data_IF_670125890776
#
_entry.id   IF_670125890776
#
_cell.length_a   1.000
_cell.length_b   1.000
_cell.length_c   1.000
_cell.angle_alpha   90.00
_cell.angle_beta   90.00
_cell.angle_gamma   90.00
#
_symmetry.space_group_name_H-M   'P 1'
#
loop_
_entity.id
_entity.type
_entity.pdbx_description
1 polymer ?
#
# COMPACT_ATOMS: atom_id res chain seq x y z
N UNK A 1 -13.52 2.02 -11.90
CA UNK A 1 -13.07 1.57 -13.24
C UNK A 1 -11.62 1.36 -12.78
N UNK A 2 -10.85 0.49 -12.67
CA UNK A 2 -8.63 0.05 -12.68
C UNK A 2 -8.30 0.66 -13.91
N UNK A 3 -8.36 1.00 -14.72
CA UNK A 3 -8.11 1.02 -16.41
C UNK A 3 -8.19 2.38 -15.98
N UNK A 4 -9.14 3.33 -15.83
CA UNK A 4 -9.61 4.76 -16.01
C UNK A 4 -8.51 5.38 -14.75
N UNK A 5 -8.50 4.59 -13.75
CA UNK A 5 -7.63 5.42 -12.71
C UNK A 5 -6.55 5.33 -12.74
N UNK A 6 -5.82 3.87 -13.85
CA UNK A 6 -4.14 4.21 -14.27
C UNK A 6 -3.82 5.38 -15.14
N UNK A 7 -4.80 5.91 -16.21
CA UNK A 7 -4.57 6.86 -16.57
C UNK A 7 -4.38 8.51 -16.11
N UNK A 8 -5.13 9.01 -14.77
CA UNK A 8 -4.79 9.83 -13.64
C UNK A 8 -3.90 9.53 -12.66
N UNK A 9 -3.30 8.15 -12.54
CA UNK A 9 -2.29 8.06 -11.42
C UNK A 9 -0.76 8.49 -11.20
N UNK A 10 -0.14 7.83 -11.94
CA UNK A 10 0.73 8.10 -12.73
C UNK A 10 1.61 8.51 -13.39
N UNK A 11 1.96 9.90 -13.61
CA UNK A 11 2.73 10.56 -15.21
C UNK A 11 4.05 9.90 -15.43
N UNK A 12 4.51 9.18 -15.09
CA UNK A 12 5.82 8.23 -15.16
C UNK A 12 5.49 6.92 -15.59
N UNK A 13 3.79 6.80 -15.90
CA UNK A 13 3.53 5.16 -16.45
C UNK A 13 2.65 5.50 -17.89
N UNK A 14 3.00 4.64 -18.82
CA UNK A 14 2.83 4.66 -20.02
C UNK A 14 1.50 4.76 -20.73
N UNK A 15 0.48 4.50 -19.46
CA UNK A 15 -1.24 4.69 -19.39
C UNK A 15 -1.48 6.59 -18.84
N UNK A 16 -0.56 7.13 -18.50
CA UNK A 16 -0.86 8.49 -18.27
C UNK A 16 -1.52 9.30 -19.61
N UNK A 17 -2.77 9.86 -18.96
CA UNK A 17 -3.16 10.18 -19.85
C UNK A 17 -3.49 12.10 -20.18
N UNK A 18 -2.33 12.32 -19.37
CA UNK A 18 -1.60 13.70 -19.27
C UNK A 18 -3.16 15.10 -18.62
N UNK A 19 -4.29 13.99 -17.90
CA UNK A 19 -5.38 15.13 -17.23
C UNK A 19 -5.32 14.60 -15.96
N UNK A 20 -5.93 15.32 -14.84
CA UNK A 20 -6.57 14.96 -13.56
C UNK A 20 -7.27 16.19 -12.86
N UNK A 21 -8.04 15.54 -12.12
CA UNK A 21 -9.22 16.40 -11.47
C UNK A 21 -8.28 17.35 -10.39
N UNK A 22 -7.35 17.54 -10.27
CA UNK A 22 -5.97 19.04 -10.44
C UNK A 22 -5.48 19.43 -10.50
N UNK A 23 -5.52 20.76 -10.97
CA UNK A 23 -4.08 21.19 -12.00
C UNK A 23 -4.08 22.82 -11.50
N UNK A 24 -2.36 22.75 -11.16
CA UNK A 24 -1.44 23.99 -10.62
C UNK A 24 -1.31 24.48 -11.55
N UNK A 25 -1.06 25.65 -12.02
CA UNK A 25 -0.49 26.34 -12.73
C UNK A 25 -0.26 26.00 -14.73
N UNK A 26 -1.37 25.38 -14.72
CA UNK A 26 -2.01 24.46 -15.90
C UNK A 26 -0.85 23.04 -16.33
N UNK A 27 -0.37 22.98 -14.89
CA UNK A 27 0.16 21.63 -15.24
C UNK A 27 -0.78 20.73 -14.09
N UNK A 28 -1.12 19.74 -14.61
CA UNK A 28 -2.38 18.64 -14.53
C UNK A 28 -1.58 17.52 -13.42
N UNK A 29 -1.86 17.50 -12.02
CA UNK A 29 -0.97 16.55 -11.02
C UNK A 29 -1.47 15.41 -10.76
N UNK A 30 -0.71 14.06 -11.15
CA UNK A 30 -1.14 12.91 -10.61
C UNK A 30 -1.79 12.68 -9.49
N UNK A 31 -2.88 11.45 -9.59
CA UNK A 31 -2.84 11.31 -8.43
C UNK A 31 -2.37 10.51 -7.20
N UNK A 32 -1.04 9.99 -7.30
CA UNK A 32 0.05 9.20 -6.58
C UNK A 32 0.41 10.56 -5.70
N UNK A 33 0.24 11.84 -6.24
CA UNK A 33 1.06 13.24 -5.55
C UNK A 33 -0.14 13.87 -4.71
N UNK A 34 -1.52 13.62 -4.99
CA UNK A 34 -2.16 14.21 -3.87
C UNK A 34 -2.22 14.32 -2.44
N UNK A 35 -1.81 13.17 -2.18
CA UNK A 35 -1.44 12.79 -0.64
C UNK A 35 -0.39 14.39 -0.10
N UNK A 36 0.48 14.31 -0.87
CA UNK A 36 2.07 15.73 -0.90
C UNK A 36 1.22 16.56 -0.72
N UNK A 37 0.41 17.01 -2.00
CA UNK A 37 -0.36 17.97 -1.76
C UNK A 37 -1.36 18.51 -0.62
N UNK A 38 -2.31 17.36 -0.20
CA UNK A 38 -3.34 17.70 0.23
C UNK A 38 -3.07 17.36 2.18
N UNK A 39 -1.39 17.12 2.13
CA UNK A 39 -1.48 16.17 3.48
C UNK A 39 -2.02 16.93 4.85
N UNK A 40 -1.61 18.28 4.77
CA UNK A 40 -2.32 19.03 5.54
C UNK A 40 -3.70 19.92 5.45
N UNK A 41 -4.68 20.02 4.83
CA UNK A 41 -5.91 20.01 4.21
C UNK A 41 -6.92 19.34 4.91
N UNK A 42 -7.91 20.02 4.84
CA UNK A 42 -9.36 19.07 5.44
C UNK A 42 -9.97 18.09 4.62
N UNK A 43 -9.83 18.77 3.22
CA UNK A 43 -9.64 17.57 1.55
C UNK A 43 -8.90 16.26 2.03
N UNK A 44 -7.60 16.13 2.53
CA UNK A 44 -7.27 15.04 2.59
C UNK A 44 -7.70 13.96 3.66
N UNK A 45 -8.41 14.73 4.72
CA UNK A 45 -9.35 14.04 5.75
C UNK A 45 -10.04 13.12 5.26
N UNK A 46 -10.91 13.66 4.43
CA UNK A 46 -11.84 12.82 3.45
C UNK A 46 -11.17 12.38 2.47
N UNK A 47 -10.20 12.84 1.51
CA UNK A 47 -10.01 11.69 0.65
C UNK A 47 -8.90 10.38 0.53
N UNK A 48 -8.10 10.71 2.21
CA UNK A 48 -7.13 9.71 2.83
C UNK A 48 -7.64 8.36 2.77
N UNK A 49 -8.88 8.17 2.84
CA UNK A 49 -9.62 6.54 2.93
C UNK A 49 -9.25 5.92 1.57
N UNK A 50 -10.04 6.83 0.36
CA UNK A 50 -10.11 6.40 -0.69
C UNK A 50 -8.77 6.57 -1.59
N UNK A 51 -8.05 7.89 -1.43
CA UNK A 51 -6.40 7.42 -1.72
C UNK A 51 -5.93 6.06 -1.39
N UNK A 52 -5.89 6.09 -0.51
CA UNK A 52 -5.44 4.51 0.57
C UNK A 52 -5.78 3.42 -0.61
N UNK A 53 -7.09 3.20 -0.34
CA UNK A 53 -7.33 1.99 -1.50
C UNK A 53 -6.72 2.25 -3.14
N UNK A 54 -7.09 3.62 -3.80
CA UNK A 54 -6.44 3.49 -4.89
C UNK A 54 -4.61 2.94 -5.09
N UNK A 55 -4.06 3.89 -4.00
CA UNK A 55 -2.58 3.33 -4.05
C UNK A 55 -2.66 1.48 -3.64
N UNK A 56 -2.96 0.52 -3.15
CA UNK A 56 -2.75 -0.36 -3.13
C UNK A 56 -2.80 -1.30 -4.13
N UNK A 57 -4.14 -0.82 -5.07
CA UNK A 57 -4.60 -0.89 -6.04
C UNK A 57 -3.92 -0.89 -7.13
N UNK A 58 -2.79 0.46 -7.59
CA UNK A 58 -2.20 0.27 -8.20
C UNK A 58 -0.92 0.19 -7.91
N UNK A 59 -0.09 0.27 -7.21
CA UNK A 59 0.88 -0.65 -6.59
C UNK A 59 1.07 -1.89 -7.40
N UNK A 60 -0.05 -2.87 -6.98
CA UNK A 60 -0.14 -4.09 -8.07
C UNK A 60 -0.68 -4.02 -9.23
N UNK A 61 -1.52 -3.29 -9.71
CA UNK A 61 -1.11 -3.36 -11.05
C UNK A 61 -0.12 -2.66 -11.86
N UNK A 62 0.69 -1.64 -11.24
CA UNK A 62 1.83 -1.12 -11.81
C UNK A 62 3.03 -2.17 -11.85
N UNK A 63 2.72 -3.38 -10.83
CA UNK A 63 3.84 -4.42 -10.28
C UNK A 63 3.37 -5.80 -10.98
N UNK A 64 2.16 -5.43 -11.63
CA UNK A 64 1.96 -7.12 -12.81
C UNK A 64 2.07 -6.58 -14.29
N UNK A 65 1.47 -5.27 -14.40
CA UNK A 65 1.01 -4.44 -15.43
C UNK A 65 -0.31 -5.24 -15.84
N UNK A 66 -0.92 -4.57 -16.67
CA UNK A 66 -2.68 -4.71 -17.46
C UNK A 66 -2.77 -6.43 -17.08
N UNK A 67 -1.99 -7.08 -18.06
CA UNK A 67 -2.55 -8.57 -18.92
C UNK A 67 -1.91 -8.91 -17.40
N UNK A 68 -1.00 -8.99 -16.70
CA UNK A 68 -0.78 -10.08 -15.61
C UNK A 68 -2.07 -9.65 -14.64
N UNK A 69 -2.12 -8.27 -14.14
CA UNK A 69 -2.94 -7.83 -12.82
C UNK A 69 -4.86 -8.28 -13.06
N UNK A 70 -4.99 -8.31 -14.77
CA UNK A 70 -6.43 -9.26 -14.90
C UNK A 70 -5.86 -10.07 -14.93
N UNK A 71 -5.23 -10.93 -15.52
CA UNK A 71 -5.28 -12.67 -15.76
C UNK A 71 -4.98 -13.04 -13.83
N UNK A 72 -4.82 -12.34 -12.86
CA UNK A 72 -4.47 -12.96 -11.66
C UNK A 72 -5.91 -12.42 -11.20
N UNK A 73 -6.83 -11.47 -11.34
CA UNK A 73 -7.84 -10.50 -10.81
C UNK A 73 -9.18 -10.76 -11.79
N UNK A 74 -9.08 -11.72 -12.54
CA UNK A 74 -10.49 -11.97 -13.08
C UNK A 74 -10.86 -13.28 -12.97
N UNK A 75 -12.00 -13.79 -12.84
CA UNK A 75 -12.65 -15.36 -12.40
C UNK A 75 -13.47 -15.39 -13.87
N UNK A 76 -13.16 -16.49 -14.31
CA UNK A 76 -13.83 -17.28 -15.50
C UNK A 76 -13.48 -16.14 -16.82
N UNK A 77 -12.92 -15.22 -16.80
CA UNK A 77 -13.00 -14.04 -17.24
C UNK A 77 -13.43 -12.67 -17.41
N UNK A 78 -14.01 -12.68 -15.61
CA UNK A 78 -15.04 -11.70 -15.38
C UNK A 78 -13.76 -11.18 -14.40
N UNK A 79 -13.30 -9.47 -14.80
CA UNK A 79 -12.72 -8.86 -13.73
C UNK A 79 -13.44 -8.97 -12.00
N UNK A 80 -12.82 -9.10 -10.96
CA UNK A 80 -13.14 -8.63 -9.90
C UNK A 80 -13.36 -7.58 -9.53
N UNK A 81 -14.20 -7.04 -8.37
CA UNK A 81 -14.69 -6.04 -8.48
C UNK A 81 -13.15 -5.14 -7.34
N UNK A 82 -12.49 -3.95 -7.63
CA UNK A 82 -12.14 -3.13 -6.67
C UNK A 82 -12.05 -4.04 -5.22
N UNK A 83 -13.00 -3.55 -4.52
CA UNK A 83 -13.60 -4.21 -3.53
C UNK A 83 -12.76 -5.51 -2.75
N UNK A 84 -13.09 -6.25 -3.80
CA UNK A 84 -12.86 -8.11 -3.40
C UNK A 84 -11.23 -8.09 -3.68
N UNK A 85 -10.71 -6.99 -4.67
CA UNK A 85 -8.93 -7.30 -4.77
C UNK A 85 -8.71 -6.53 -3.39
N UNK A 86 -8.74 -5.38 -3.15
CA UNK A 86 -8.25 -5.03 -1.92
C UNK A 86 -8.60 -5.90 -0.60
N UNK A 87 -9.69 -6.90 -0.47
CA UNK A 87 -9.73 -7.68 0.65
C UNK A 87 -9.01 -8.72 0.65
N UNK A 88 -8.34 -9.04 -0.81
CA UNK A 88 -7.24 -10.22 -0.81
C UNK A 88 -6.29 -9.60 -1.05
N UNK A 89 -5.81 -8.52 -1.47
CA UNK A 89 -4.68 -8.07 -1.22
C UNK A 89 -4.06 -7.53 0.56
N UNK A 90 -5.31 -7.69 1.10
CA UNK A 90 -4.86 -7.24 2.28
C UNK A 90 -5.13 -8.24 3.37
N UNK A 91 -5.79 -9.69 2.65
CA UNK A 91 -5.21 -10.73 3.30
C UNK A 91 -3.90 -11.22 3.39
N UNK A 92 -3.36 -10.83 2.04
CA UNK A 92 -1.88 -11.72 1.35
C UNK A 92 -0.83 -10.78 2.60
N UNK A 93 -0.78 -9.45 2.72
CA UNK A 93 -0.34 -8.80 2.88
C UNK A 93 -0.27 -9.41 4.94
N UNK A 94 -1.20 -9.74 5.66
CA UNK A 94 -1.53 -10.26 6.99
C UNK A 94 -1.13 -11.39 6.80
N UNK A 95 -1.15 -12.68 5.66
CA UNK A 95 -0.60 -13.79 5.99
C UNK A 95 1.22 -13.68 5.64
N UNK A 96 1.43 -12.26 5.13
CA UNK A 96 2.84 -11.80 4.61
C UNK A 96 3.61 -11.56 6.39
N UNK A 97 2.69 -10.82 6.69
CA UNK A 97 3.20 -10.07 7.96
C UNK A 97 3.21 -11.20 9.08
N UNK A 98 2.47 -11.84 9.31
CA UNK A 98 2.07 -13.10 10.11
C UNK A 98 3.60 -13.72 9.92
N UNK A 99 3.92 -14.80 8.65
CA UNK A 99 5.17 -15.13 8.26
C UNK A 99 6.60 -14.89 8.48
N UNK A 100 6.53 -13.66 8.00
CA UNK A 100 7.88 -13.01 8.80
C UNK A 100 7.87 -12.79 10.13
N UNK A 101 6.47 -12.16 10.77
CA UNK A 101 6.86 -12.28 11.93
C UNK A 101 7.24 -13.21 12.57
N UNK A 102 6.52 -14.61 12.59
CA UNK A 102 7.26 -16.18 12.84
C UNK A 102 8.77 -15.77 12.94
N UNK A 103 9.00 -15.91 11.38
CA UNK A 103 10.31 -16.00 11.04
C UNK A 103 11.08 -15.15 11.79
N UNK A 104 11.02 -14.04 12.37
CA UNK A 104 11.59 -13.00 13.17
C UNK A 104 11.61 -13.54 14.85
N UNK A 105 10.35 -14.56 15.40
CA UNK A 105 10.72 -14.75 17.05
C UNK A 105 11.40 -16.12 16.61
N UNK A 106 11.46 -16.71 15.39
CA UNK A 106 12.10 -17.96 15.96
C UNK A 106 14.12 -17.69 15.46
N UNK A 107 14.51 -16.56 14.63
CA UNK A 107 15.49 -15.98 14.53
C UNK A 107 16.25 -15.58 15.69
N UNK A 108 15.51 -14.29 16.28
CA UNK A 108 15.42 -13.42 17.32
C UNK A 108 14.89 -14.25 18.85
N UNK A 109 15.00 -15.81 18.88
CA UNK A 109 14.57 -15.93 20.06
C UNK A 109 15.18 -15.77 21.43
N UNK A 110 16.76 -15.61 21.03
CA UNK A 110 17.14 -14.97 22.24
C UNK A 110 17.19 -13.75 22.93
N UNK A 111 16.89 -12.56 21.78
CA UNK A 111 17.04 -11.22 21.71
C UNK A 111 15.78 -10.54 21.55
N UNK A 112 14.60 -11.09 21.70
CA UNK A 112 13.41 -10.91 20.88
C UNK A 112 12.96 -9.59 21.32
N UNK A 113 13.02 -9.69 22.64
CA UNK A 113 12.43 -8.33 23.53
C UNK A 113 13.50 -7.24 23.45
N UNK A 114 14.90 -7.26 23.09
CA UNK A 114 15.60 -5.66 22.80
C UNK A 114 15.93 -5.71 21.30
N UNK A 115 15.73 -6.32 20.46
CA UNK A 115 15.56 -6.69 18.92
C UNK A 115 13.78 -5.81 18.47
N UNK A 116 12.83 -6.45 19.10
CA UNK A 116 11.68 -5.56 18.71
C UNK A 116 11.18 -4.97 20.16
N UNK A 117 11.94 -4.25 20.58
CA UNK A 117 10.95 -2.92 21.47
C UNK A 117 11.21 -1.73 20.87
N UNK A 118 10.46 -0.62 21.33
CA UNK A 118 10.77 0.35 21.35
C UNK A 118 10.39 1.44 22.50
N UNK A 119 10.57 2.19 22.94
CA UNK A 119 10.81 3.10 23.86
C UNK A 119 9.57 4.19 23.95
N UNK A 120 8.66 4.29 24.91
CA UNK A 120 7.90 5.26 24.90
C UNK A 120 8.04 5.92 26.82
N UNK A 121 8.37 7.16 26.78
CA UNK A 121 7.93 7.37 28.24
C UNK A 121 9.06 6.65 29.34
N UNK A 122 10.02 6.91 28.72
CA UNK A 122 11.37 5.63 29.44
C UNK A 122 11.51 4.89 30.03
N UNK A 123 10.04 3.93 29.23
CA UNK A 123 10.22 2.81 29.30
C UNK A 123 10.08 1.85 27.87
N UNK A 124 11.01 0.76 28.33
CA UNK A 124 10.49 -0.27 27.00
C UNK A 124 9.60 -1.23 26.80
N UNK A 125 9.02 -1.07 25.70
CA UNK A 125 8.05 -1.88 25.18
C UNK A 125 8.02 -3.15 24.40
N UNK A 126 8.37 -4.10 23.97
CA UNK A 126 8.04 -4.97 23.04
C UNK A 126 6.83 -5.07 22.05
N UNK A 127 7.42 -4.94 20.95
CA UNK A 127 6.41 -5.07 19.78
C UNK A 127 5.47 -6.07 19.62
N UNK A 128 3.54 -5.84 20.08
CA UNK A 128 2.87 -6.80 19.54
C UNK A 128 2.46 -7.55 18.55
N UNK A 129 2.46 -6.67 17.67
CA UNK A 129 1.43 -6.66 16.70
C UNK A 129 2.41 -7.12 15.12
N UNK A 130 2.15 -8.35 14.34
CA UNK A 130 2.78 -9.14 13.29
C UNK A 130 2.86 -7.88 12.47
N UNK A 131 2.19 -7.30 12.05
CA UNK A 131 2.49 -6.04 11.09
C UNK A 131 3.78 -5.16 11.62
N UNK A 132 4.07 -4.93 12.74
CA UNK A 132 5.15 -3.90 13.31
C UNK A 132 6.15 -4.58 13.40
N UNK A 133 6.15 -6.00 13.70
CA UNK A 133 7.25 -7.06 13.64
C UNK A 133 7.96 -7.39 12.54
N UNK A 134 6.93 -7.69 11.28
CA UNK A 134 7.62 -7.61 10.31
C UNK A 134 7.84 -6.77 9.21
N UNK A 135 7.81 -5.66 9.68
CA UNK A 135 8.30 -4.32 9.19
C UNK A 135 9.75 -3.87 10.00
N UNK A 136 9.89 -4.13 11.12
CA UNK A 136 11.16 -4.30 11.88
C UNK A 136 11.76 -5.09 10.84
N UNK A 137 11.73 -6.55 11.07
CA UNK A 137 12.17 -7.61 10.41
C UNK A 137 12.66 -7.76 9.20
N UNK A 138 11.82 -6.98 8.24
CA UNK A 138 12.56 -6.91 6.55
C UNK A 138 13.24 -5.67 6.21
N UNK A 139 13.82 -4.90 8.00
CA UNK A 139 14.62 -3.80 7.77
C UNK A 139 15.88 -4.44 8.48
N UNK A 140 16.07 -5.48 9.02
CA UNK A 140 17.16 -6.33 9.61
C UNK A 140 17.63 -6.84 8.39
N UNK A 141 16.73 -7.64 7.33
CA UNK A 141 17.43 -8.13 6.26
C UNK A 141 18.45 -7.29 5.51
#
# INVERSE_FOLDING_TARGET
>A
DIDHLSTIWDDMWPSWAGNSPLVIKNEPIPLKHFRTVYIHTQRWKMLKQQWSKWNFLMAEYQSLGPSNFWAKWSKNGIPEKPSQILDSLKAERRARDQRDATAAKEEYVTDFGGTFAYRKGGKTFTMKTERVIAGKFRKLK
#
